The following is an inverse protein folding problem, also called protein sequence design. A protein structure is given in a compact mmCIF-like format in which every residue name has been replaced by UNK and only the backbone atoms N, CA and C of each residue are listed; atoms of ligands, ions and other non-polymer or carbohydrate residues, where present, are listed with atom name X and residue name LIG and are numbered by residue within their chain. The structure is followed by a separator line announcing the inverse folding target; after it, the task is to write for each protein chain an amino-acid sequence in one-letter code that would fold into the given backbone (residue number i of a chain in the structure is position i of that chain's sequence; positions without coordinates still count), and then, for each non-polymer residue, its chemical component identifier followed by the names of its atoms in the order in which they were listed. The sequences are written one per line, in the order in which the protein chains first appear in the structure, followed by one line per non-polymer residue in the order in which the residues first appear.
data_IF_525121760018
#
_entry.id   IF_525121760018
#
_cell.length_a   1.000
_cell.length_b   1.000
_cell.length_c   1.000
_cell.angle_alpha   90.00
_cell.angle_beta   90.00
_cell.angle_gamma   90.00
#
_symmetry.space_group_name_H-M   'P 1'
#
loop_
_entity.id
_entity.type
_entity.pdbx_description
1 polymer ?
#
# COMPACT_ATOMS: atom_id res chain seq x y z
N UNK A 1 -41.76 60.01 -5.07
CA UNK A 1 -41.72 59.17 -4.10
C UNK A 1 -42.16 57.48 -4.61
N UNK A 2 -40.98 56.61 -5.14
CA UNK A 2 -40.96 55.37 -5.33
C UNK A 2 -39.58 54.74 -5.03
N UNK A 3 -38.92 55.16 -3.77
CA UNK A 3 -37.60 54.81 -3.83
C UNK A 3 -37.04 53.64 -2.88
N UNK A 4 -38.26 53.89 -1.72
CA UNK A 4 -37.82 52.73 -0.65
C UNK A 4 -38.32 51.45 -0.60
N UNK A 5 -38.95 51.00 -2.00
CA UNK A 5 -39.38 49.30 -2.14
C UNK A 5 -38.23 48.72 -2.99
N UNK A 6 -37.02 49.20 -3.30
CA UNK A 6 -35.67 48.30 -3.96
C UNK A 6 -35.22 48.02 -3.32
N UNK A 7 -34.81 48.63 -1.88
CA UNK A 7 -33.89 48.52 -0.92
C UNK A 7 -34.31 47.54 -0.01
N UNK A 8 -35.88 47.12 0.06
CA UNK A 8 -36.36 46.13 1.28
C UNK A 8 -36.14 45.08 0.32
N UNK A 9 -36.31 44.73 -1.25
CA UNK A 9 -36.54 43.70 -1.82
C UNK A 9 -35.04 43.21 -1.86
N UNK A 10 -33.96 43.72 -2.54
CA UNK A 10 -32.81 43.62 -1.88
C UNK A 10 -31.92 42.75 -0.68
N UNK A 11 -32.64 43.59 0.05
CA UNK A 11 -32.31 43.11 1.76
C UNK A 11 -33.33 41.80 1.72
N UNK A 12 -34.30 41.63 1.48
CA UNK A 12 -34.95 40.33 1.64
C UNK A 12 -34.37 39.13 0.50
N UNK A 13 -34.00 39.51 -0.51
CA UNK A 13 -33.40 38.02 -0.92
C UNK A 13 -31.87 37.83 -0.88
N UNK A 14 -31.00 38.69 -0.35
CA UNK A 14 -30.08 38.38 0.10
C UNK A 14 -30.21 37.48 1.68
N UNK A 15 -30.70 37.41 2.83
CA UNK A 15 -31.61 36.18 3.82
C UNK A 15 -31.47 35.39 2.76
N UNK A 16 -32.38 35.25 2.37
CA UNK A 16 -32.48 34.00 1.38
C UNK A 16 -31.59 33.17 0.63
N UNK A 17 -30.39 33.91 -0.18
CA UNK A 17 -29.03 33.73 -0.49
C UNK A 17 -28.50 32.92 0.44
N UNK A 18 -28.11 33.87 1.70
CA UNK A 18 -27.63 32.94 3.16
C UNK A 18 -27.83 31.93 2.93
N UNK A 19 -29.12 31.67 3.27
CA UNK A 19 -29.71 30.49 4.34
C UNK A 19 -29.40 29.39 3.34
N UNK A 20 -29.78 29.21 1.30
CA UNK A 20 -29.42 28.41 0.40
C UNK A 20 -27.78 27.79 0.41
N UNK A 21 -27.57 28.66 0.72
CA UNK A 21 -25.71 28.47 1.00
C UNK A 21 -26.07 27.68 1.97
N UNK A 22 -26.37 28.11 2.95
CA UNK A 22 -26.14 27.70 4.06
C UNK A 22 -26.26 25.85 4.29
N UNK A 23 -27.69 25.64 3.63
CA UNK A 23 -28.29 24.48 3.64
C UNK A 23 -27.64 23.38 2.71
N UNK A 24 -26.77 24.03 0.91
CA UNK A 24 -26.30 23.04 0.00
C UNK A 24 -24.72 23.32 0.62
N UNK A 25 -24.53 23.61 1.67
CA UNK A 25 -22.52 23.54 1.85
C UNK A 25 -22.48 22.17 2.44
N UNK A 26 -23.12 22.15 3.50
CA UNK A 26 -23.11 20.37 4.03
C UNK A 26 -23.07 19.07 3.18
N UNK A 27 -23.97 19.00 2.17
CA UNK A 27 -23.68 18.59 1.25
C UNK A 27 -23.08 18.36 0.30
N UNK A 28 -22.09 19.58 -0.04
CA UNK A 28 -20.99 19.80 -0.97
C UNK A 28 -19.55 19.54 -0.07
N UNK A 29 -19.83 19.99 1.12
CA UNK A 29 -18.78 19.18 2.27
C UNK A 29 -18.44 17.80 2.09
N UNK A 30 -20.09 16.60 2.57
CA UNK A 30 -19.83 15.60 2.41
C UNK A 30 -19.25 15.15 1.55
N UNK A 31 -20.02 15.29 0.02
CA UNK A 31 -19.16 14.74 -0.84
C UNK A 31 -17.59 15.27 -1.40
N UNK A 32 -17.41 16.28 -0.93
CA UNK A 32 -15.95 16.91 -0.67
C UNK A 32 -15.13 16.01 -0.03
N UNK A 33 -15.42 14.87 1.27
CA UNK A 33 -14.50 14.49 2.58
C UNK A 33 -14.28 12.94 1.43
N UNK A 34 -16.13 12.39 1.21
CA UNK A 34 -16.06 11.39 0.52
C UNK A 34 -14.77 11.48 -0.82
N UNK A 35 -14.53 12.47 -1.43
CA UNK A 35 -13.80 12.40 -2.53
C UNK A 35 -12.50 12.43 -2.80
N UNK A 36 -11.95 12.78 -0.91
CA UNK A 36 -11.00 12.69 -0.32
C UNK A 36 -10.75 11.38 -0.20
N UNK A 37 -11.45 10.39 0.40
CA UNK A 37 -11.22 9.43 1.09
C UNK A 37 -10.73 8.42 -0.09
N UNK A 38 -11.15 8.91 -1.37
CA UNK A 38 -11.89 8.11 -2.39
C UNK A 38 -9.90 8.24 -3.01
N UNK A 39 -9.89 9.87 -3.37
CA UNK A 39 -8.19 9.81 -4.03
C UNK A 39 -7.14 9.22 -3.11
N UNK A 40 -7.88 8.98 -1.73
CA UNK A 40 -5.99 8.51 -0.90
C UNK A 40 -6.72 6.95 -0.81
N UNK A 41 -7.27 6.64 -1.32
CA UNK A 41 -7.34 5.01 -1.78
C UNK A 41 -6.60 5.04 -2.81
N UNK A 42 -6.82 5.27 -3.93
CA UNK A 42 -5.76 5.45 -5.24
C UNK A 42 -4.24 5.53 -4.90
N UNK A 43 -4.29 7.02 -4.03
CA UNK A 43 -2.80 7.10 -3.78
C UNK A 43 -2.30 5.76 -3.10
N UNK A 44 -3.20 5.07 -2.10
CA UNK A 44 -2.37 4.05 -1.33
C UNK A 44 -2.01 2.90 -2.71
N UNK A 45 -3.50 2.54 -2.70
CA UNK A 45 -3.18 1.75 -4.09
C UNK A 45 -1.99 1.69 -4.80
N UNK A 46 -1.41 2.78 -5.74
CA UNK A 46 -0.70 2.56 -6.71
C UNK A 46 0.86 2.38 -5.74
N UNK A 47 1.01 3.22 -4.51
CA UNK A 47 2.40 2.84 -3.86
C UNK A 47 2.96 1.52 -3.23
N UNK A 48 1.27 0.70 -2.68
CA UNK A 48 1.18 -0.36 -2.62
C UNK A 48 1.23 -1.64 -3.52
N UNK A 49 1.51 -1.37 -5.31
CA UNK A 49 1.65 -2.11 -6.22
C UNK A 49 3.15 -1.64 -6.38
N UNK A 50 3.61 -0.63 -6.37
CA UNK A 50 5.16 -0.54 -6.73
C UNK A 50 6.18 -0.99 -5.85
N UNK A 51 5.78 -0.90 -4.37
CA UNK A 51 6.98 -1.78 -3.51
C UNK A 51 7.00 -3.31 -3.04
N UNK A 52 6.07 -4.16 -3.82
CA UNK A 52 6.16 -5.69 -3.59
C UNK A 52 7.22 -6.13 -5.37
N UNK A 53 6.99 -5.37 -6.49
CA UNK A 53 7.61 -5.33 -7.33
C UNK A 53 9.19 -4.79 -6.93
N UNK A 54 9.31 -3.32 -6.52
CA UNK A 54 10.88 -3.27 -6.24
C UNK A 54 11.23 -4.38 -5.15
N UNK A 55 10.78 -4.69 -4.47
CA UNK A 55 11.19 -5.66 -3.12
C UNK A 55 11.65 -7.05 -3.87
N UNK A 56 10.45 -7.66 -4.53
CA UNK A 56 11.14 -8.92 -5.31
C UNK A 56 12.26 -8.81 -6.44
N UNK A 57 12.53 -7.58 -7.18
CA UNK A 57 13.66 -7.86 -7.81
C UNK A 57 14.88 -7.43 -7.28
N UNK A 58 14.35 -6.77 -5.84
CA UNK A 58 15.91 -6.66 -4.92
C UNK A 58 16.10 -8.33 -4.48
N UNK A 59 15.05 -9.23 -4.73
CA UNK A 59 15.51 -10.93 -3.52
C UNK A 59 15.71 -11.23 -4.81
N UNK A 60 15.73 -11.31 -6.12
CA UNK A 60 16.36 -11.97 -6.74
C UNK A 60 17.93 -11.63 -7.59
N UNK A 61 18.11 -10.45 -6.64
CA UNK A 61 19.64 -10.05 -7.60
C UNK A 61 20.48 -10.66 -7.15
N UNK A 62 20.49 -11.17 -6.49
CA UNK A 62 21.47 -12.12 -5.48
C UNK A 62 22.97 -12.21 -6.22
N UNK A 63 23.54 -13.12 -6.00
CA UNK A 63 24.70 -13.50 -6.68
C UNK A 63 25.19 -13.07 -8.46
N UNK A 64 23.86 -12.13 -8.70
CA UNK A 64 24.20 -11.10 -10.26
C UNK A 64 24.72 -10.14 -10.13
N UNK A 65 24.99 -9.56 -8.36
CA UNK A 65 26.09 -8.63 -8.30
C UNK A 65 27.32 -8.65 -7.75
N UNK A 66 28.37 -8.09 -8.35
CA UNK A 66 29.95 -8.67 -7.75
C UNK A 66 30.12 -8.74 -6.43
N UNK A 67 29.48 -8.03 -5.44
CA UNK A 67 29.52 -8.01 -4.46
C UNK A 67 29.08 -8.78 -3.40
N UNK A 68 27.71 -9.39 -4.30
CA UNK A 68 27.11 -9.97 -3.07
C UNK A 68 27.11 -11.50 -3.67
N UNK A 69 27.65 -12.45 -2.62
CA UNK A 69 27.78 -13.78 -2.70
C UNK A 69 26.62 -14.88 -2.78
N UNK A 70 25.62 -13.97 -1.74
CA UNK A 70 24.29 -14.63 -1.51
C UNK A 70 22.96 -13.80 -2.19
N UNK A 71 21.74 -14.73 -1.64
CA UNK A 71 20.21 -13.54 -1.88
C UNK A 71 20.70 -12.97 -0.80
N UNK A 72 19.73 -11.67 -0.95
CA UNK A 72 19.71 -10.60 -0.15
C UNK A 72 18.78 -11.34 1.12
N UNK A 73 19.03 -11.14 2.50
CA UNK A 73 18.62 -11.71 3.76
C UNK A 73 16.82 -10.69 3.50
N UNK A 74 15.74 -11.57 3.91
CA UNK A 74 14.47 -11.27 3.62
C UNK A 74 13.76 -10.45 5.29
N UNK A 75 14.72 -9.94 5.85
CA UNK A 75 14.41 -9.28 6.79
C UNK A 75 15.97 -9.25 7.71
N UNK A 76 15.73 -8.76 9.20
CA UNK A 76 14.59 -7.72 9.33
C UNK A 76 14.65 -6.32 9.15
N UNK A 77 12.80 -5.82 9.26
CA UNK A 77 13.10 -4.65 8.72
C UNK A 77 12.75 -3.50 8.96
N UNK A 78 14.29 -3.38 10.14
CA UNK A 78 14.92 -2.41 10.15
C UNK A 78 16.61 -2.72 9.67
N UNK A 79 16.86 -3.93 8.98
CA UNK A 79 18.52 -3.56 8.58
C UNK A 79 18.26 -3.02 6.92
N UNK A 80 19.58 -2.12 7.09
CA UNK A 80 19.69 -1.77 5.52
C UNK A 80 20.30 -2.68 4.88
N UNK A 81 19.28 -3.06 3.66
CA UNK A 81 19.84 -4.11 2.51
C UNK A 81 19.24 -5.08 2.86
N UNK A 82 18.16 -5.29 3.86
CA UNK A 82 17.03 -6.40 3.57
C UNK A 82 15.57 -6.29 2.67
N UNK A 83 15.46 -7.57 1.88
CA UNK A 83 14.37 -7.20 1.25
C UNK A 83 12.49 -6.25 1.73
N UNK A 84 12.45 -6.55 2.97
CA UNK A 84 11.40 -6.51 3.78
C UNK A 84 12.11 -4.65 4.12
N UNK A 85 13.11 -4.44 4.28
CA UNK A 85 13.44 -2.95 5.03
C UNK A 85 12.87 -2.05 3.71
N UNK A 86 13.76 -2.31 2.30
CA UNK A 86 13.20 -1.78 1.26
C UNK A 86 11.96 -1.62 1.04
N UNK A 87 11.29 -2.97 0.84
CA UNK A 87 9.68 -2.66 0.89
C UNK A 87 9.09 -1.85 1.20
N UNK A 88 9.43 -1.70 2.90
CA UNK A 88 8.62 -0.38 3.74
C UNK A 88 9.21 0.36 3.27
N UNK A 89 10.57 0.95 2.78
CA UNK A 89 10.74 2.57 2.22
C UNK A 89 10.29 2.65 1.07
N UNK A 90 9.73 1.92 0.40
CA UNK A 90 8.92 2.17 -1.06
C UNK A 90 7.53 2.42 -0.18
N UNK A 91 7.02 2.19 0.38
CA UNK A 91 6.04 2.31 1.56
C UNK A 91 5.37 3.59 2.59
N UNK A 92 7.01 4.29 2.88
CA UNK A 92 6.40 5.35 3.90
C UNK A 92 6.04 6.46 3.75
N UNK A 93 5.40 7.02 2.52
CA UNK A 93 4.79 7.95 2.30
C UNK A 93 3.00 7.38 2.38
N UNK A 94 2.83 6.56 2.56
CA UNK A 94 1.71 6.09 2.58
C UNK A 94 1.04 5.18 4.14
N UNK A 95 2.20 4.16 4.94
CA UNK A 95 1.79 3.71 5.83
C UNK A 95 1.99 4.52 7.09
N UNK A 96 0.52 4.67 8.29
CA UNK A 96 1.26 5.17 9.58
C UNK A 96 2.51 4.82 9.95
N UNK A 97 2.84 3.44 10.29
CA UNK A 97 3.83 3.13 10.63
C UNK A 97 4.22 1.50 9.86
N UNK A 98 5.81 0.73 9.69
CA UNK A 98 5.93 -0.24 9.21
C UNK A 98 5.30 -1.30 9.84
N UNK A 99 4.92 -1.49 11.27
CA UNK A 99 3.69 -2.13 11.66
C UNK A 99 2.49 -2.52 11.11
N UNK A 100 2.09 -1.36 10.61
CA UNK A 100 0.33 -1.41 10.25
C UNK A 100 0.42 -2.04 8.65
N UNK A 101 1.59 -2.78 7.99
CA UNK A 101 1.41 -3.59 6.68
C UNK A 101 1.82 -4.83 6.94
N UNK A 102 1.84 -5.86 6.40
CA UNK A 102 2.52 -7.48 6.32
C UNK A 102 3.22 -7.25 5.40
N UNK A 103 4.20 -7.40 5.36
CA UNK A 103 4.81 -8.01 4.11
C UNK A 103 5.70 -9.33 4.50
N UNK A 104 5.15 -9.99 3.35
CA UNK A 104 5.55 -11.14 3.38
C UNK A 104 6.85 -11.76 2.27
N UNK A 105 7.96 -12.30 2.87
CA UNK A 105 8.91 -12.67 1.89
C UNK A 105 9.15 -13.92 1.62
N UNK A 106 9.15 -14.55 0.80
CA UNK A 106 9.32 -16.20 0.02
C UNK A 106 10.40 -16.18 -0.95
N UNK A 107 11.66 -16.90 -0.44
CA UNK A 107 13.10 -16.58 -0.78
C UNK A 107 13.82 -18.53 -0.36
N UNK A 108 14.91 -17.96 -1.77
CA UNK A 108 15.55 -19.62 -0.73
C UNK A 108 16.43 -19.42 0.38
N UNK A 109 16.55 -18.00 0.38
CA UNK A 109 17.31 -17.85 1.82
C UNK A 109 16.88 -18.27 3.28
N UNK A 110 15.29 -18.09 3.02
CA UNK A 110 14.28 -18.24 4.40
C UNK A 110 14.65 -20.07 4.27
N UNK A 111 14.91 -20.29 3.02
CA UNK A 111 14.54 -22.02 2.98
C UNK A 111 13.92 -22.56 2.45
N UNK A 112 13.84 -23.87 2.35
CA UNK A 112 13.42 -24.44 1.28
C UNK A 112 12.35 -25.76 1.89
N UNK A 113 11.11 -26.07 1.23
CA UNK A 113 10.19 -26.30 1.48
C UNK A 113 10.04 -27.80 0.39
N UNK A 114 10.55 -28.71 0.97
CA UNK A 114 10.33 -30.48 -0.13
C UNK A 114 11.80 -30.13 -1.41
N UNK A 115 12.71 -29.67 -0.39
CA UNK A 115 14.21 -29.84 -1.75
C UNK A 115 14.11 -31.20 -2.30
N UNK A 116 14.42 -30.73 -3.97
CA UNK A 116 14.95 -31.97 -4.91
C UNK A 116 13.47 -32.73 -5.24
N UNK A 117 12.24 -32.15 -4.79
CA UNK A 117 10.85 -33.00 -5.24
C UNK A 117 10.44 -31.92 -6.06
N UNK A 118 9.35 -32.62 -6.96
CA UNK A 118 8.02 -32.07 -7.88
C UNK A 118 7.34 -31.06 -6.85
N UNK A 119 7.25 -31.18 -5.68
CA UNK A 119 6.65 -30.30 -4.70
C UNK A 119 7.66 -29.05 -4.32
N UNK A 120 9.17 -28.64 -4.25
CA UNK A 120 9.97 -28.13 -4.18
C UNK A 120 9.56 -26.41 -4.08
N UNK A 121 9.52 -25.74 -3.01
CA UNK A 121 9.03 -24.17 -3.21
C UNK A 121 9.74 -23.58 -2.27
N UNK A 122 9.95 -22.39 -2.21
CA UNK A 122 10.54 -21.56 -1.25
C UNK A 122 9.97 -21.09 0.40
N UNK A 123 10.27 -21.09 0.76
CA UNK A 123 10.04 -21.11 2.40
C UNK A 123 9.60 -19.33 2.49
N UNK A 124 8.91 -18.93 3.70
CA UNK A 124 8.53 -17.86 3.66
C UNK A 124 8.37 -17.63 5.41
N UNK A 125 8.85 -15.60 5.37
CA UNK A 125 9.09 -15.21 6.08
C UNK A 125 8.02 -13.76 6.39
N UNK A 126 7.50 -13.41 7.83
CA UNK A 126 6.62 -12.33 7.39
C UNK A 126 6.90 -11.22 8.72
N UNK A 127 6.99 -9.71 7.92
CA UNK A 127 7.10 -9.06 9.09
C UNK A 127 5.97 -8.10 9.40
N UNK A 128 5.77 -7.41 10.32
CA UNK A 128 4.76 -6.40 10.85
C UNK A 128 3.41 -7.43 11.19
N UNK A 129 2.58 -6.57 11.06
CA UNK A 129 1.38 -7.03 11.55
C UNK A 129 0.15 -7.55 10.65
N UNK A 130 -0.37 -8.73 10.61
CA UNK A 130 -1.50 -8.53 9.60
C UNK A 130 -1.70 -10.87 9.78
N UNK A 131 -2.40 -10.68 9.10
CA UNK A 131 -2.44 -12.45 8.14
C UNK A 131 -1.40 -12.96 7.07
N UNK A 132 -0.91 -13.55 7.43
CA UNK A 132 0.18 -13.97 5.99
C UNK A 132 -0.69 -14.22 4.76
N UNK A 133 -0.62 -14.22 3.73
CA UNK A 133 -1.30 -14.35 2.41
C UNK A 133 -0.50 -15.55 2.41
N UNK A 134 -0.93 -16.59 1.63
CA UNK A 134 -0.73 -18.13 0.96
C UNK A 134 0.70 -17.38 0.43
N UNK A 135 1.46 -18.80 0.95
CA UNK A 135 2.87 -19.08 0.12
C UNK A 135 2.76 -18.95 -1.20
N UNK A 136 3.95 -19.45 -1.55
CA UNK A 136 4.46 -19.28 -3.21
C UNK A 136 3.84 -20.96 -3.34
N UNK A 137 2.96 -20.92 -4.67
CA UNK A 137 3.06 -22.12 -4.82
C UNK A 137 3.76 -23.24 -5.62
N UNK A 138 4.07 -24.17 -5.65
CA UNK A 138 4.62 -24.89 -6.47
C UNK A 138 5.36 -24.69 -7.82
N UNK A 139 5.69 -24.99 -8.20
CA UNK A 139 6.27 -23.93 -9.55
C UNK A 139 6.18 -25.30 -10.63
N UNK A 140 5.57 -25.08 -11.94
CA UNK A 140 5.54 -27.02 -12.73
C UNK A 140 6.84 -26.99 -13.02
N UNK A 141 8.39 -26.50 -12.93
CA UNK A 141 9.31 -26.72 -13.30
C UNK A 141 10.53 -26.98 -12.36
N UNK A 142 9.64 -27.35 -10.78
CA UNK A 142 10.48 -28.13 -9.38
C UNK A 142 10.67 -29.07 -10.32
N UNK A 143 12.02 -29.91 -9.72
CA UNK A 143 12.84 -28.83 -8.53
C UNK A 143 14.15 -27.72 -9.40
N UNK A 144 14.47 -27.92 -10.42
CA UNK A 144 14.77 -26.67 -11.36
C UNK A 144 14.98 -25.06 -11.40
N UNK A 145 13.62 -25.14 -11.10
CA UNK A 145 13.35 -23.30 -10.52
C UNK A 145 12.56 -23.18 -9.07
N UNK A 146 13.16 -21.94 -8.65
CA UNK A 146 12.64 -21.63 -7.41
C UNK A 146 12.10 -20.41 -7.91
N UNK A 147 10.13 -20.32 -7.33
CA UNK A 147 9.23 -18.94 -7.23
C UNK A 147 10.11 -18.06 -5.69
N UNK A 148 10.63 -16.79 -6.07
CA UNK A 148 10.51 -15.93 -5.25
C UNK A 148 9.48 -14.68 -5.50
N UNK A 149 9.20 -14.59 -4.07
CA UNK A 149 7.83 -13.92 -4.01
C UNK A 149 7.84 -12.93 -2.90
N UNK A 150 7.15 -11.88 -2.59
CA UNK A 150 7.33 -10.65 -2.04
C UNK A 150 5.81 -10.20 -2.35
N UNK A 151 5.14 -10.73 -0.79
CA UNK A 151 3.70 -10.01 -0.18
C UNK A 151 3.29 -8.87 0.11
N UNK A 152 2.92 -7.68 -0.14
CA UNK A 152 2.16 -6.80 0.99
C UNK A 152 0.93 -6.96 1.35
N UNK A 153 0.16 -7.03 2.64
CA UNK A 153 -0.77 -6.79 3.12
C UNK A 153 -1.54 -5.68 4.05
N UNK A 154 -2.23 -4.94 3.57
CA UNK A 154 -2.55 -3.58 4.12
C UNK A 154 -3.75 -3.50 4.35
N UNK A 155 -4.42 -2.93 5.66
CA UNK A 155 -5.80 -3.01 5.58
C UNK A 155 -5.90 -1.32 5.50
N UNK A 156 -6.78 -0.42 4.64
CA UNK A 156 -6.90 0.59 4.36
C UNK A 156 -7.56 1.34 5.17
N UNK A 157 -7.04 2.43 6.30
CA UNK A 157 -7.94 2.68 7.31
C UNK A 157 -8.13 4.11 6.28
N UNK A 158 -9.69 5.18 6.34
CA UNK A 158 -9.75 6.28 5.63
C UNK A 158 -8.99 7.52 5.99
N UNK A 159 -8.57 8.62 5.36
CA UNK A 159 -8.04 9.80 6.16
C UNK A 159 -8.85 10.61 6.88
N UNK A 160 -10.20 10.66 6.80
CA UNK A 160 -11.12 11.30 7.43
C UNK A 160 -12.32 10.67 7.65
#
# INVERSE_FOLDING_TARGET
MRRRSILSRLSREAGQSLIETALTLPILLLLAFNAINFGYFFFVALNLTSAPRSGVQYAILGPSTPQQLQYPPPGPANSVGSVSYLTYQDMRGVLPSSSSALVQVCSSQVGIVNPGTVNQKSACTTFGTGTAPPGPQTDPEAPAFLLSKVDVVYTLQPLI
#
